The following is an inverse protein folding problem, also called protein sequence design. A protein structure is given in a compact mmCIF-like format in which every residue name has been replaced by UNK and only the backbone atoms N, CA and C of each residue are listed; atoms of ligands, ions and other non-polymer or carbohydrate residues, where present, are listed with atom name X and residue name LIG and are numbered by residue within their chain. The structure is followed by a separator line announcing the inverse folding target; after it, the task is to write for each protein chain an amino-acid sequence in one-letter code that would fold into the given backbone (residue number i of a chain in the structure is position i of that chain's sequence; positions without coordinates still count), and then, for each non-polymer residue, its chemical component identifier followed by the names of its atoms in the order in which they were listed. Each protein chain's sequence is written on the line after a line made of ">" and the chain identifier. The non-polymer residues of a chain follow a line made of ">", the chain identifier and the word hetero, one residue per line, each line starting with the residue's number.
data_IF_887217189683
#
_entry.id   IF_887217189683
#
_cell.length_a   1.000
_cell.length_b   1.000
_cell.length_c   1.000
_cell.angle_alpha   90.00
_cell.angle_beta   90.00
_cell.angle_gamma   90.00
#
_symmetry.space_group_name_H-M   'P 1'
#
loop_
_entity.id
_entity.type
_entity.pdbx_description
1 polymer ?
#
# COMPACT_ATOMS: atom_id res chain seq x y z
N UNK A 1 4.36 -10.39 -4.53
CA UNK A 1 3.26 -11.18 -4.58
C UNK A 1 2.05 -10.66 -3.59
N UNK A 2 0.89 -10.19 -4.23
CA UNK A 2 0.10 -9.73 -3.38
C UNK A 2 -0.91 -11.05 -2.65
N UNK A 3 -1.23 -11.09 -1.69
CA UNK A 3 -1.67 -12.25 -1.24
C UNK A 3 -3.55 -12.43 -0.79
N UNK A 4 -4.04 -11.24 -1.15
CA UNK A 4 -5.53 -10.88 -1.37
C UNK A 4 -6.59 -10.95 -0.07
N UNK A 5 -5.56 -10.59 1.10
CA UNK A 5 -6.39 -10.64 2.19
C UNK A 5 -7.64 -10.40 2.11
N UNK A 6 -8.09 -8.82 1.86
CA UNK A 6 -9.01 -8.29 1.45
C UNK A 6 -10.29 -9.01 0.77
N UNK A 7 -9.85 -9.75 -0.16
CA UNK A 7 -11.07 -11.27 -0.37
C UNK A 7 -10.87 -12.22 0.35
N UNK A 8 -9.94 -12.74 0.77
CA UNK A 8 -9.94 -14.27 1.11
C UNK A 8 -10.97 -14.07 2.64
N UNK A 9 -11.13 -13.15 3.53
CA UNK A 9 -11.64 -12.96 5.09
C UNK A 9 -12.97 -12.37 4.80
N UNK A 10 -13.22 -11.57 3.62
CA UNK A 10 -14.37 -10.77 3.72
C UNK A 10 -15.45 -11.87 3.92
N UNK A 11 -16.63 -11.54 4.97
CA UNK A 11 -17.85 -12.48 4.71
C UNK A 11 -17.49 -13.60 5.80
N UNK A 12 -16.37 -13.81 6.38
CA UNK A 12 -15.47 -14.80 7.28
C UNK A 12 -15.40 -14.76 8.65
N UNK A 13 -14.76 -13.59 8.99
CA UNK A 13 -14.66 -12.71 9.97
C UNK A 13 -14.31 -10.91 9.97
N UNK A 14 -15.01 -10.92 10.95
CA UNK A 14 -13.88 -8.93 10.68
C UNK A 14 -12.45 -8.90 11.33
N UNK A 15 -12.17 -7.78 10.01
CA UNK A 15 -10.87 -7.56 10.13
C UNK A 15 -10.90 -5.69 9.83
N UNK A 16 -10.01 -5.25 10.05
CA UNK A 16 -9.54 -3.78 9.82
C UNK A 16 -9.11 -3.79 8.10
N UNK A 17 -9.54 -3.47 7.28
CA UNK A 17 -9.28 -3.34 5.73
C UNK A 17 -8.85 -1.34 5.60
N UNK A 18 -7.04 -2.25 5.99
CA UNK A 18 -5.89 -0.71 5.60
C UNK A 18 -5.59 -0.88 3.85
N UNK A 19 -5.40 0.79 3.72
CA UNK A 19 -4.91 1.09 2.22
C UNK A 19 -3.67 1.62 2.68
N UNK A 20 -2.61 1.33 2.39
CA UNK A 20 -1.38 2.26 2.93
C UNK A 20 -1.15 2.84 0.99
N UNK A 21 -0.74 3.85 0.91
CA UNK A 21 -0.13 4.65 0.24
C UNK A 21 0.38 6.06 -0.18
N UNK A 22 1.34 6.24 -1.69
CA UNK A 22 2.11 7.59 -1.52
C UNK A 22 1.74 7.59 -2.78
N UNK A 23 1.89 9.33 -2.80
CA UNK A 23 1.53 9.57 -4.16
C UNK A 23 2.88 10.39 -4.59
N UNK A 24 3.65 10.72 -3.83
CA UNK A 24 5.04 11.35 -4.39
C UNK A 24 5.78 10.42 -4.61
N UNK A 25 6.14 10.22 -5.92
CA UNK A 25 6.65 9.42 -6.67
C UNK A 25 8.37 9.35 -6.16
N UNK A 26 9.01 10.38 -5.70
CA UNK A 26 10.68 10.80 -5.09
C UNK A 26 10.51 9.91 -4.17
N UNK A 27 9.79 10.12 -3.26
CA UNK A 27 10.09 8.80 -1.99
C UNK A 27 9.61 7.94 -2.15
N UNK A 28 8.43 7.42 -3.16
CA UNK A 28 8.79 5.83 -3.56
C UNK A 28 9.89 5.74 -4.06
N UNK A 29 10.58 6.14 -5.15
CA UNK A 29 12.24 5.84 -5.38
C UNK A 29 13.23 5.69 -4.55
N UNK A 30 12.99 6.31 -3.39
CA UNK A 30 14.05 6.68 -2.44
C UNK A 30 14.14 5.74 -1.59
N UNK A 31 12.56 5.34 -0.97
CA UNK A 31 12.46 3.89 -0.50
C UNK A 31 12.53 2.44 -1.36
N UNK A 32 12.26 2.38 -2.38
CA UNK A 32 12.57 1.63 -3.72
C UNK A 32 14.21 1.03 -3.84
N UNK A 33 15.31 1.97 -3.71
CA UNK A 33 16.60 1.83 -3.29
C UNK A 33 16.82 1.47 -2.18
N UNK A 34 16.41 2.17 -1.18
CA UNK A 34 16.52 1.95 0.54
C UNK A 34 16.26 0.74 1.35
N UNK A 35 15.49 -0.01 0.58
CA UNK A 35 14.69 -1.06 1.39
C UNK A 35 14.13 -2.17 0.05
N UNK A 36 14.33 -1.86 -0.96
CA UNK A 36 14.27 -3.19 -2.13
C UNK A 36 15.83 -3.20 -2.72
N UNK A 37 16.70 -2.55 -2.69
CA UNK A 37 17.56 -2.47 -3.17
C UNK A 37 18.21 -2.46 -5.00
N UNK A 38 16.76 -1.45 -5.26
CA UNK A 38 16.50 -1.30 -6.88
C UNK A 38 17.37 0.63 -7.21
N UNK A 39 18.30 0.91 -7.69
CA UNK A 39 19.03 2.09 -8.61
C UNK A 39 17.58 2.39 -8.87
N UNK A 40 18.15 3.54 -8.40
CA UNK A 40 16.95 5.03 -8.59
C UNK A 40 16.81 5.09 -9.89
N UNK A 41 17.61 4.85 -10.87
CA UNK A 41 17.11 4.72 -12.51
C UNK A 41 16.39 3.87 -12.94
N UNK A 42 15.46 2.26 -12.02
CA UNK A 42 15.17 1.36 -12.47
C UNK A 42 14.18 1.02 -11.83
N UNK A 43 13.85 2.17 -10.26
CA UNK A 43 12.85 2.14 -9.59
C UNK A 43 11.63 2.53 -10.19
N UNK A 44 11.51 3.28 -10.64
CA UNK A 44 10.21 4.19 -11.57
C UNK A 44 9.36 2.05 -12.38
N UNK A 45 10.26 1.89 -13.22
CA UNK A 45 9.31 0.90 -13.84
C UNK A 45 9.34 -0.24 -13.23
N UNK A 46 10.40 -0.70 -11.75
CA UNK A 46 9.77 -1.81 -10.83
C UNK A 46 8.48 -1.16 -10.26
N UNK A 47 8.17 0.01 -10.09
CA UNK A 47 7.08 0.82 -9.19
C UNK A 47 5.96 0.44 -10.04
N UNK A 48 6.07 0.53 -11.06
CA UNK A 48 5.20 1.07 -12.19
C UNK A 48 4.66 -1.05 -12.21
N UNK A 49 5.92 -2.14 -12.57
CA UNK A 49 5.20 -3.39 -13.05
C UNK A 49 4.37 -3.99 -11.78
N UNK A 50 4.68 -3.62 -10.47
CA UNK A 50 4.14 -4.06 -9.07
C UNK A 50 2.79 -3.42 -8.97
N UNK A 51 2.03 -1.96 -8.97
CA UNK A 51 1.18 -1.66 -9.58
C UNK A 51 0.24 -2.61 -10.40
N UNK A 52 0.81 -2.46 -11.90
CA UNK A 52 0.47 -3.68 -12.54
C UNK A 52 -0.05 -4.81 -12.43
N UNK A 53 1.36 -5.85 -11.93
CA UNK A 53 1.01 -7.08 -10.99
C UNK A 53 -0.37 -6.70 -10.30
N UNK A 54 -0.78 -6.09 -9.24
CA UNK A 54 -1.54 -5.94 -7.70
C UNK A 54 -2.88 -5.96 -8.77
N UNK A 55 -3.23 -4.85 -9.99
CA UNK A 55 -4.27 -4.62 -10.86
C UNK A 55 -4.54 -5.88 -11.31
N UNK A 56 -3.59 -6.39 -12.28
CA UNK A 56 -3.88 -8.14 -12.80
C UNK A 56 -4.49 -8.78 -11.72
N UNK A 57 -3.92 -8.99 -10.42
CA UNK A 57 -4.44 -10.11 -9.63
C UNK A 57 -5.99 -9.83 -8.91
N UNK A 58 -6.25 -8.31 -7.90
CA UNK A 58 -7.68 -7.86 -8.19
C UNK A 58 -8.47 -8.89 -8.99
N UNK A 59 -8.39 -7.67 -10.47
CA UNK A 59 -9.21 -8.17 -11.45
C UNK A 59 -9.57 -9.85 -12.07
N UNK A 60 -8.66 -10.65 -11.35
CA UNK A 60 -8.21 -11.79 -12.20
C UNK A 60 -8.98 -12.68 -10.80
N UNK A 61 -9.33 -12.46 -9.49
CA UNK A 61 -9.32 -12.96 -8.35
C UNK A 61 -10.86 -12.70 -7.60
N UNK A 62 -11.05 -11.13 -7.95
CA UNK A 62 -12.20 -10.29 -7.43
C UNK A 62 -12.92 -9.29 -8.40
N UNK A 63 -13.81 -8.19 -7.81
CA UNK A 63 -14.57 -7.44 -8.67
C UNK A 63 -13.85 -6.23 -7.31
N UNK A 64 -13.04 -6.35 -6.39
CA UNK A 64 -12.80 -5.25 -5.92
C UNK A 64 -11.20 -3.99 -6.33
N UNK A 65 -12.16 -3.19 -6.61
CA UNK A 65 -11.23 -1.79 -7.19
C UNK A 65 -10.17 -1.35 -6.45
N UNK A 66 -8.77 -2.18 -6.60
CA UNK A 66 -7.50 -1.67 -5.64
C UNK A 66 -7.66 0.03 -6.00
N UNK A 67 -7.38 0.23 -4.65
CA UNK A 67 -6.98 2.11 -4.52
C UNK A 67 -8.63 2.61 -3.90
N UNK A 68 -9.57 1.90 -4.68
CA UNK A 68 -10.67 3.03 -4.74
C UNK A 68 -10.90 3.47 -3.15
N UNK A 69 -11.20 3.65 -2.44
CA UNK A 69 -10.78 4.18 -1.30
C UNK A 69 -12.33 3.87 -0.28
N UNK A 70 -13.29 3.21 -0.88
CA UNK A 70 -14.54 2.80 -0.75
C UNK A 70 -14.67 1.21 -0.58
N UNK A 71 -13.78 0.71 -1.02
CA UNK A 71 -12.70 -0.77 -0.41
C UNK A 71 -12.71 -1.01 0.71
N UNK A 72 -12.18 -0.05 1.29
CA UNK A 72 -11.21 0.01 3.03
C UNK A 72 -12.16 0.99 3.64
N UNK A 73 -11.61 0.12 5.09
CA UNK A 73 -12.21 1.11 5.91
C UNK A 73 -11.38 2.43 6.26
N UNK A 74 -9.75 2.32 6.19
CA UNK A 74 -9.20 2.76 6.75
C UNK A 74 -7.77 3.37 5.36
N UNK A 75 -7.74 4.27 4.73
CA UNK A 75 -6.60 4.75 3.43
C UNK A 75 -5.89 5.88 4.31
N UNK A 76 -4.30 5.73 4.22
CA UNK A 76 -3.19 6.03 4.95
C UNK A 76 -2.16 6.53 4.05
N UNK A 77 -2.18 8.03 4.15
CA UNK A 77 -1.31 8.61 2.95
C UNK A 77 0.01 9.00 3.52
N UNK A 78 0.87 7.99 3.19
CA UNK A 78 2.37 7.92 4.02
C UNK A 78 2.97 9.26 3.96
N UNK A 79 2.55 9.95 2.49
CA UNK A 79 3.39 11.51 2.44
C UNK A 79 3.04 13.09 3.22
N UNK A 80 1.87 12.64 3.96
CA UNK A 80 1.93 13.92 4.90
C UNK A 80 2.48 13.68 6.48
N UNK A 81 3.15 12.72 6.43
CA UNK A 81 3.89 12.58 8.31
C UNK A 81 5.25 11.98 7.45
N UNK A 82 5.73 13.51 7.34
CA UNK A 82 7.31 13.86 6.89
C UNK A 82 8.28 14.64 7.76
N UNK A 83 7.99 14.96 8.57
CA UNK A 83 8.57 16.48 9.64
C UNK A 83 10.06 15.54 10.52
N UNK A 84 9.85 14.36 10.75
CA UNK A 84 10.88 13.18 11.02
C UNK A 84 10.78 12.00 11.00
N UNK A 85 11.79 11.05 11.50
CA UNK A 85 11.76 9.85 11.39
C UNK A 85 10.76 9.05 12.07
N UNK A 86 9.39 9.48 12.20
CA UNK A 86 7.93 9.01 12.63
C UNK A 86 7.47 8.85 11.72
N UNK A 87 7.66 8.80 10.24
CA UNK A 87 6.80 8.99 9.02
C UNK A 87 5.87 7.34 8.80
N UNK A 88 6.26 6.40 9.04
CA UNK A 88 6.09 5.03 8.77
C UNK A 88 4.94 4.61 10.59
N UNK A 89 5.79 4.92 11.60
CA UNK A 89 5.83 4.71 12.81
C UNK A 89 4.36 4.96 13.22
N UNK A 90 4.10 6.64 12.71
CA UNK A 90 2.81 7.05 12.61
C UNK A 90 2.03 6.36 12.53
N UNK A 91 2.04 6.17 10.90
CA UNK A 91 1.19 5.05 10.19
C UNK A 91 1.17 3.61 10.83
N UNK A 92 1.64 3.14 11.96
CA UNK A 92 1.63 1.93 12.57
C UNK A 92 1.00 2.44 13.52
N UNK A 93 1.31 2.96 14.63
CA UNK A 93 0.53 4.02 15.38
C UNK A 93 -1.03 4.24 15.47
N UNK A 94 -1.24 4.63 14.30
CA UNK A 94 -2.92 5.12 13.59
C UNK A 94 -3.46 3.49 13.64
N UNK A 95 -2.96 2.66 12.91
CA UNK A 95 -3.60 1.01 12.91
C UNK A 95 -3.79 0.77 14.46
N UNK A 96 -2.54 0.47 15.05
CA UNK A 96 -2.81 0.20 16.61
C UNK A 96 -4.05 0.81 16.98
N UNK A 97 -4.11 2.08 17.26
CA UNK A 97 -5.32 2.70 18.16
C UNK A 97 -6.49 2.41 16.84
N UNK A 98 -6.83 2.20 16.03
CA UNK A 98 -7.71 1.60 15.33
C UNK A 98 -8.20 -0.04 15.66
N UNK A 99 -7.56 -0.78 16.37
CA UNK A 99 -7.93 -2.21 16.82
C UNK A 99 -8.24 -2.26 17.99
#
# INVERSE_FOLDING_TARGET
>A
MERGADIVLRGKVDFLNVYVYSKDMDKKVDRCERVVGIPKKDAPEYIDRQVMQRKIYYSTFSSIERGKMSEYDLCINTDTFTVDSLGMEKCAEIVKVAL
#
